data_IF_219822734207
#
_entry.id   IF_219822734207
#
_cell.length_a   1.000
_cell.length_b   1.000
_cell.length_c   1.000
_cell.angle_alpha   90.00
_cell.angle_beta   90.00
_cell.angle_gamma   90.00
#
_symmetry.space_group_name_H-M   'P 1'
#
loop_
_entity.id
_entity.type
_entity.pdbx_description
1 polymer ?
#
# COMPACT_ATOMS: atom_id res chain seq x y z
N UNK A 1 -3.42 19.75 13.54
CA UNK A 1 -2.09 18.85 13.97
C UNK A 1 -1.06 19.00 12.64
N UNK A 2 -0.41 19.42 12.77
CA UNK A 2 0.73 19.36 11.71
C UNK A 2 1.77 18.31 12.06
N UNK A 3 1.51 17.03 11.18
CA UNK A 3 2.44 16.04 10.91
C UNK A 3 3.20 15.97 10.84
N UNK A 4 4.61 17.09 11.69
CA UNK A 4 5.85 17.17 11.59
C UNK A 4 6.77 15.98 11.56
N UNK A 5 7.41 15.77 10.17
CA UNK A 5 8.70 14.59 10.23
C UNK A 5 9.28 14.78 11.23
N UNK A 6 9.61 13.99 12.40
CA UNK A 6 10.84 14.35 13.35
C UNK A 6 12.23 13.38 12.90
N UNK A 7 13.24 15.05 12.56
CA UNK A 7 14.58 14.60 12.35
C UNK A 7 15.43 13.13 12.54
N UNK A 8 15.88 12.37 12.17
CA UNK A 8 17.04 11.85 12.66
C UNK A 8 17.82 11.46 13.86
N UNK A 9 18.20 13.22 13.11
CA UNK A 9 19.13 13.63 14.36
C UNK A 9 19.13 14.18 15.69
N UNK A 10 17.87 14.17 15.79
CA UNK A 10 16.99 14.66 16.70
C UNK A 10 16.77 12.80 17.99
N UNK A 11 16.29 12.23 16.90
CA UNK A 11 16.41 10.95 17.27
C UNK A 11 17.60 9.84 17.85
N UNK A 12 18.47 10.46 16.65
CA UNK A 12 20.04 10.01 17.33
C UNK A 12 20.20 10.51 18.88
N UNK A 13 20.25 11.59 19.18
CA UNK A 13 20.60 12.33 20.34
C UNK A 13 19.30 11.87 21.49
N UNK A 14 17.78 11.63 20.76
CA UNK A 14 17.32 10.77 22.42
C UNK A 14 17.66 9.72 22.49
N UNK A 15 18.54 8.96 21.98
CA UNK A 15 19.07 7.83 21.78
C UNK A 15 20.44 7.80 22.97
N UNK A 16 21.00 8.79 22.32
CA UNK A 16 22.27 9.06 23.09
C UNK A 16 22.13 8.99 24.33
N UNK A 17 21.13 10.59 24.56
CA UNK A 17 20.76 10.49 25.99
C UNK A 17 20.13 9.68 26.98
N UNK A 18 19.76 8.60 26.08
CA UNK A 18 19.19 7.61 26.74
C UNK A 18 20.02 6.41 26.98
N UNK A 19 21.08 6.22 26.45
CA UNK A 19 22.19 5.34 26.85
C UNK A 19 23.31 5.84 28.15
N UNK A 20 22.91 7.31 28.42
CA UNK A 20 23.76 8.14 29.12
C UNK A 20 23.14 8.53 30.89
N UNK A 21 22.30 7.59 30.51
CA UNK A 21 20.75 7.44 31.84
C UNK A 21 19.87 8.42 31.93
N UNK A 22 19.39 9.56 30.82
CA UNK A 22 18.19 10.32 31.25
C UNK A 22 17.18 9.92 30.88
N UNK A 23 16.07 10.23 31.87
CA UNK A 23 15.07 10.04 32.09
C UNK A 23 13.90 10.54 30.68
N UNK A 24 13.46 10.08 30.21
CA UNK A 24 12.24 10.58 29.41
C UNK A 24 11.63 12.14 29.28
N UNK A 25 11.24 12.39 30.92
CA UNK A 25 11.23 13.87 30.84
C UNK A 25 12.50 14.94 30.68
N UNK A 26 13.54 14.53 30.93
CA UNK A 26 14.52 15.27 31.33
C UNK A 26 15.25 15.08 29.75
N UNK A 27 14.47 14.26 28.50
CA UNK A 27 14.72 14.31 27.29
C UNK A 27 13.66 15.22 26.37
N UNK A 28 12.44 15.56 27.61
CA UNK A 28 11.35 16.10 26.12
C UNK A 28 12.19 17.56 26.74
N UNK A 29 12.39 17.81 27.75
CA UNK A 29 12.57 19.36 28.28
C UNK A 29 14.07 20.08 27.59
N UNK A 30 15.01 18.93 27.54
CA UNK A 30 15.69 19.11 26.51
C UNK A 30 15.77 19.37 25.19
N UNK A 31 14.98 18.56 24.13
CA UNK A 31 15.34 18.20 22.90
C UNK A 31 13.72 19.44 22.16
N UNK A 32 13.49 19.51 23.45
CA UNK A 32 11.59 19.91 22.50
C UNK A 32 10.88 18.90 22.14
N UNK A 33 11.31 17.61 22.68
CA UNK A 33 10.07 16.51 21.80
C UNK A 33 8.82 16.41 22.91
N UNK A 34 7.35 15.77 22.21
CA UNK A 34 6.51 15.45 22.90
C UNK A 34 6.94 13.61 23.52
N UNK A 35 6.97 13.53 25.28
CA UNK A 35 7.38 12.25 25.65
C UNK A 35 6.84 11.12 25.05
N UNK A 36 5.18 11.36 24.71
CA UNK A 36 4.86 10.18 23.45
C UNK A 36 5.68 9.23 22.55
N UNK A 37 6.28 10.85 22.23
CA UNK A 37 7.22 10.46 20.77
C UNK A 37 8.48 10.09 21.10
N UNK A 38 9.18 10.20 22.34
CA UNK A 38 10.42 9.83 22.67
C UNK A 38 9.95 8.33 23.29
N UNK A 39 9.31 7.67 24.02
CA UNK A 39 8.39 6.47 24.09
C UNK A 39 8.59 5.75 23.33
N UNK A 40 7.92 6.35 22.09
CA UNK A 40 7.82 5.54 20.92
C UNK A 40 8.87 5.05 20.12
N UNK A 41 9.80 6.26 20.47
CA UNK A 41 11.38 5.61 19.68
C UNK A 41 11.81 4.69 20.43
N UNK A 42 12.39 5.12 21.92
CA UNK A 42 12.43 3.94 22.89
C UNK A 42 12.18 2.65 22.86
N UNK A 43 11.04 2.59 22.76
CA UNK A 43 9.94 1.69 22.98
C UNK A 43 9.91 0.48 21.64
N UNK A 44 10.67 0.96 20.24
CA UNK A 44 11.01 0.41 18.91
C UNK A 44 12.36 0.22 19.30
N UNK A 45 13.50 1.08 19.85
CA UNK A 45 14.72 0.87 20.15
C UNK A 45 14.73 -0.99 21.01
N UNK A 46 13.87 -0.69 21.95
CA UNK A 46 13.86 -2.23 23.02
C UNK A 46 13.88 -3.43 22.21
N UNK A 47 12.37 -2.67 21.21
CA UNK A 47 12.20 -4.12 20.92
C UNK A 47 12.84 -4.69 19.62
N UNK A 48 14.08 -4.01 19.22
CA UNK A 48 14.53 -4.18 17.97
C UNK A 48 15.98 -5.29 18.62
N UNK A 49 15.85 -5.16 20.09
CA UNK A 49 17.21 -5.90 20.31
C UNK A 49 18.64 -5.97 20.09
N UNK A 50 18.62 -4.70 19.27
CA UNK A 50 20.38 -4.09 18.87
C UNK A 50 20.88 -3.21 19.79
N UNK A 51 22.06 -3.48 19.59
CA UNK A 51 23.44 -2.40 20.78
C UNK A 51 22.97 -1.03 20.47
N UNK A 52 23.28 -0.52 21.30
CA UNK A 52 22.93 1.23 20.91
C UNK A 52 24.24 1.73 20.18
N UNK A 53 25.53 1.14 19.99
CA UNK A 53 26.62 1.12 19.08
C UNK A 53 26.13 1.36 17.65
N UNK A 54 25.38 -0.07 17.07
CA UNK A 54 24.98 -0.48 15.92
C UNK A 54 24.38 0.34 15.20
N UNK A 55 23.09 1.00 16.13
CA UNK A 55 22.02 1.59 15.79
C UNK A 55 22.73 3.57 15.53
N UNK A 56 23.49 3.77 16.23
CA UNK A 56 24.20 4.82 15.93
C UNK A 56 25.39 4.86 15.06
N UNK A 57 25.85 3.60 14.50
CA UNK A 57 26.39 3.70 13.02
C UNK A 57 26.00 3.65 12.07
N UNK A 58 24.54 3.59 11.86
CA UNK A 58 23.60 3.28 10.90
C UNK A 58 23.54 5.07 10.46
N UNK A 59 22.91 4.96 9.33
CA UNK A 59 22.90 6.57 8.06
C UNK A 59 21.05 6.65 8.36
N UNK A 60 21.24 7.49 8.39
CA UNK A 60 19.74 8.51 8.94
C UNK A 60 18.79 7.86 7.93
N UNK A 61 19.24 7.64 6.63
CA UNK A 61 17.98 6.60 5.68
C UNK A 61 17.96 5.65 6.02
N UNK A 62 18.48 4.55 6.33
CA UNK A 62 19.21 3.06 6.62
C UNK A 62 18.13 3.61 8.43
N UNK A 63 18.41 4.00 9.04
CA UNK A 63 17.44 4.61 10.73
C UNK A 63 16.08 4.84 10.57
N UNK A 64 16.05 6.35 9.64
CA UNK A 64 14.51 6.21 9.17
C UNK A 64 13.67 4.70 8.69
N UNK A 65 14.07 4.47 8.02
CA UNK A 65 13.37 3.44 7.13
C UNK A 65 13.56 2.11 8.47
N UNK A 66 14.12 1.92 9.20
CA UNK A 66 14.17 0.54 10.25
C UNK A 66 13.31 1.13 11.40
N UNK A 67 12.72 2.55 11.89
CA UNK A 67 11.67 3.10 12.55
C UNK A 67 10.50 2.83 11.56
N UNK A 68 10.16 3.31 10.34
CA UNK A 68 9.22 3.23 9.67
C UNK A 68 8.97 2.17 9.80
N UNK A 69 9.35 0.92 9.20
CA UNK A 69 9.05 -0.53 8.97
C UNK A 69 8.59 -1.35 9.72
N UNK A 70 9.17 -0.79 11.21
CA UNK A 70 8.70 -1.09 13.00
C UNK A 70 7.09 -0.47 13.09
N UNK A 71 6.98 0.21 12.77
CA UNK A 71 5.73 1.25 12.96
C UNK A 71 4.70 0.98 11.92
N UNK A 72 4.82 0.57 10.72
CA UNK A 72 3.74 -0.36 10.20
C UNK A 72 3.61 -1.36 10.81
N UNK A 73 1.95 -1.32 11.32
CA UNK A 73 1.70 -2.53 12.32
C UNK A 73 2.03 -3.51 11.56
N UNK A 74 2.99 -4.97 12.01
CA UNK A 74 3.35 -5.97 11.34
C UNK A 74 1.49 -6.67 11.18
N UNK A 75 1.39 -6.91 9.71
CA UNK A 75 -0.24 -7.09 9.76
C UNK A 75 -0.02 -8.67 10.14
N UNK A 76 -1.37 -8.83 11.37
CA UNK A 76 -0.69 -10.30 11.02
C UNK A 76 -1.93 -10.94 10.24
N UNK A 77 -0.72 -11.24 8.70
CA UNK A 77 -1.35 -11.91 7.95
C UNK A 77 -2.89 -12.74 8.88
N UNK A 78 -4.28 -12.51 8.59
CA UNK A 78 -5.12 -13.28 9.57
C UNK A 78 -5.20 -14.41 8.14
N UNK A 79 -5.56 -15.75 8.71
CA UNK A 79 -5.65 -16.60 7.50
C UNK A 79 -6.71 -16.22 6.68
N UNK A 80 -7.42 -15.63 6.49
CA UNK A 80 -8.69 -14.54 5.45
C UNK A 80 -7.58 -14.11 4.75
N UNK A 81 -6.44 -13.10 5.14
CA UNK A 81 -6.21 -12.82 4.14
C UNK A 81 -4.90 -13.35 3.09
N UNK A 82 -4.19 -14.20 3.81
CA UNK A 82 -3.82 -15.50 3.19
C UNK A 82 -4.76 -15.99 2.14
N UNK A 83 -5.77 -16.82 2.53
CA UNK A 83 -6.63 -17.13 1.41
C UNK A 83 -7.19 -16.44 0.39
N UNK A 84 -7.57 -15.21 0.72
CA UNK A 84 -8.24 -14.48 -0.50
C UNK A 84 -6.83 -13.87 -1.52
N UNK A 85 -5.28 -13.34 -0.79
CA UNK A 85 -4.53 -13.32 -1.47
C UNK A 85 -4.28 -14.58 -2.67
N UNK A 86 -4.73 -15.71 -2.48
CA UNK A 86 -3.93 -16.98 -3.18
C UNK A 86 -5.14 -16.91 -4.37
N UNK A 87 -6.30 -16.76 -4.07
CA UNK A 87 -7.76 -16.20 -5.06
C UNK A 87 -7.08 -15.21 -6.07
N UNK A 88 -7.02 -14.04 -5.76
CA UNK A 88 -6.82 -12.98 -6.13
C UNK A 88 -6.69 -13.18 -7.67
N UNK A 89 -5.60 -13.98 -8.07
CA UNK A 89 -4.51 -14.18 -9.37
C UNK A 89 -6.14 -14.73 -10.26
N UNK A 90 -6.65 -16.03 -10.17
CA UNK A 90 -7.66 -15.96 -10.69
C UNK A 90 -9.25 -15.42 -10.41
N UNK A 91 -9.32 -14.70 -9.73
CA UNK A 91 -10.52 -13.51 -10.20
C UNK A 91 -10.56 -12.55 -10.67
N UNK A 92 -8.82 -12.26 -10.54
CA UNK A 92 -8.42 -10.99 -11.81
C UNK A 92 -8.65 -11.63 -13.15
N UNK A 93 -8.19 -13.08 -13.73
CA UNK A 93 -8.25 -13.52 -14.96
C UNK A 93 -9.97 -13.35 -15.04
N UNK A 94 -10.92 -14.08 -14.55
CA UNK A 94 -12.10 -14.22 -14.90
C UNK A 94 -13.05 -12.66 -14.73
N UNK A 95 -12.47 -11.63 -14.11
CA UNK A 95 -13.07 -10.37 -14.47
C UNK A 95 -12.81 -10.05 -15.65
N UNK A 96 -11.73 -10.46 -16.40
CA UNK A 96 -11.18 -10.20 -18.08
C UNK A 96 -12.06 -10.79 -19.03
N UNK A 97 -13.24 -11.97 -18.36
CA UNK A 97 -13.95 -12.20 -19.68
C UNK A 97 -15.34 -12.03 -19.29
N UNK A 98 -15.96 -11.87 -20.59
CA UNK A 98 -17.50 -11.31 -20.84
C UNK A 98 -18.21 -11.65 -19.84
N UNK A 99 -19.29 -11.18 -19.13
CA UNK A 99 -20.69 -11.85 -18.03
C UNK A 99 -20.01 -11.90 -16.89
N UNK A 100 -18.91 -11.78 -16.44
CA UNK A 100 -18.22 -11.88 -15.20
C UNK A 100 -18.18 -10.41 -14.33
N UNK A 101 -19.25 -10.87 -12.71
CA UNK A 101 -19.10 -9.30 -11.94
C UNK A 101 -18.64 -9.51 -11.19
N UNK A 102 -18.04 -8.51 -10.15
CA UNK A 102 -16.82 -8.72 -8.71
C UNK A 102 -18.22 -9.01 -7.71
N UNK A 103 -19.45 -8.87 -8.25
CA UNK A 103 -20.79 -9.59 -6.91
C UNK A 103 -20.85 -11.14 -7.34
N UNK A 104 -20.87 -11.60 -8.24
CA UNK A 104 -20.72 -13.17 -8.89
C UNK A 104 -19.49 -13.51 -7.78
N UNK A 105 -18.30 -13.18 -8.13
CA UNK A 105 -17.08 -13.46 -7.82
C UNK A 105 -16.91 -13.42 -6.06
N UNK A 106 -17.84 -12.50 -5.12
CA UNK A 106 -17.68 -12.54 -4.13
C UNK A 106 -18.74 -13.60 -3.40
N UNK A 107 -19.71 -13.47 -4.63
CA UNK A 107 -20.90 -14.60 -4.04
C UNK A 107 -20.36 -15.80 -3.79
N UNK A 108 -19.01 -16.64 -4.61
CA UNK A 108 -18.75 -17.73 -4.71
C UNK A 108 -17.45 -17.81 -3.55
N UNK A 109 -16.67 -16.87 -3.38
CA UNK A 109 -15.94 -16.32 -2.37
C UNK A 109 -16.63 -16.88 -1.13
N UNK A 110 -17.83 -15.88 -0.56
CA UNK A 110 -17.90 -16.31 0.44
C UNK A 110 -19.01 -17.87 0.30
N UNK A 111 -19.12 -18.44 -0.32
CA UNK A 111 -19.62 -19.68 -0.04
C UNK A 111 -18.85 -21.19 -0.14
N UNK A 112 -17.31 -20.18 -0.57
CA UNK A 112 -16.31 -21.24 0.02
C UNK A 112 -16.02 -20.67 1.54
N UNK A 113 -15.98 -19.65 1.42
CA UNK A 113 -15.57 -19.07 3.02
C UNK A 113 -16.64 -18.47 3.79
N UNK A 114 -17.66 -18.86 4.51
CA UNK A 114 -18.38 -18.34 5.38
C UNK A 114 -18.13 -17.01 6.40
N UNK A 115 -16.70 -16.73 6.70
CA UNK A 115 -16.12 -15.99 7.78
C UNK A 115 -15.26 -15.49 7.22
N UNK A 116 -15.07 -15.52 5.49
CA UNK A 116 -14.58 -14.12 4.72
C UNK A 116 -14.34 -13.10 4.84
N UNK A 117 -14.26 -12.17 3.98
CA UNK A 117 -14.25 -10.71 3.79
C UNK A 117 -15.84 -10.61 3.07
N UNK A 118 -15.92 -9.10 3.69
CA UNK A 118 -17.39 -8.71 3.11
C UNK A 118 -16.89 -8.06 1.94
N UNK A 119 -18.04 -7.61 1.37
CA UNK A 119 -17.45 -7.05 -0.31
C UNK A 119 -17.13 -5.81 -0.40
N UNK A 120 -16.96 -4.69 0.60
CA UNK A 120 -16.09 -3.51 0.65
C UNK A 120 -15.13 -4.18 0.72
N UNK A 121 -14.30 -4.84 1.57
CA UNK A 121 -13.00 -5.50 1.55
C UNK A 121 -12.75 -6.10 0.71
N UNK A 122 -13.64 -7.15 0.04
CA UNK A 122 -12.95 -8.05 -1.01
C UNK A 122 -12.45 -7.40 -2.08
N UNK A 123 -14.04 -6.40 -2.29
CA UNK A 123 -13.82 -5.48 -3.63
C UNK A 123 -12.17 -4.45 -3.89
N UNK A 124 -11.80 -4.04 -2.67
CA UNK A 124 -10.77 -3.09 -2.31
C UNK A 124 -9.32 -4.23 -2.13
N UNK A 125 -9.30 -5.07 -2.05
CA UNK A 125 -7.98 -6.02 -2.13
C UNK A 125 -7.72 -6.38 -3.84
N UNK A 126 -8.77 -7.05 -4.27
CA UNK A 126 -9.07 -7.08 -5.51
C UNK A 126 -8.49 -5.72 -6.46
N UNK A 127 -8.91 -4.59 -6.33
CA UNK A 127 -8.91 -3.58 -6.71
C UNK A 127 -7.31 -3.59 -6.80
N UNK A 128 -7.13 -3.19 -5.65
CA UNK A 128 -5.44 -3.10 -5.34
C UNK A 128 -4.05 -4.20 -6.06
N UNK A 129 -5.11 -5.30 -5.96
CA UNK A 129 -4.30 -6.30 -6.60
C UNK A 129 -4.24 -5.61 -8.46
N UNK A 130 -4.95 -5.47 -9.17
CA UNK A 130 -5.04 -5.27 -10.38
C UNK A 130 -4.56 -3.60 -10.86
N UNK A 131 -4.58 -2.83 -9.61
CA UNK A 131 -3.92 -1.44 -9.86
C UNK A 131 -2.15 -2.28 -9.57
N UNK A 132 -1.56 -3.04 -8.95
CA UNK A 132 -0.24 -3.54 -8.61
C UNK A 132 0.07 -3.84 -9.74
N UNK A 133 -1.02 -5.00 -10.43
CA UNK A 133 -0.14 -5.72 -11.76
C UNK A 133 -0.65 -5.09 -13.28
N UNK A 134 -0.52 -4.22 -13.24
CA UNK A 134 -0.80 -3.01 -14.30
C UNK A 134 0.03 -1.76 -14.00
N UNK A 135 1.48 -2.00 -14.45
CA UNK A 135 2.32 -1.14 -15.25
C UNK A 135 1.76 -0.05 -15.74
N UNK A 136 1.17 0.70 -15.50
CA UNK A 136 0.52 2.43 -16.29
C UNK A 136 1.87 3.22 -17.18
N UNK A 137 1.64 2.21 -18.09
CA UNK A 137 2.97 3.01 -19.29
C UNK A 137 2.01 4.09 -19.69
N UNK A 138 2.53 5.25 -19.14
CA UNK A 138 1.94 6.72 -19.71
C UNK A 138 2.34 6.52 -21.18
N UNK A 139 2.07 6.02 -22.18
CA UNK A 139 1.80 6.80 -23.36
C UNK A 139 1.37 8.35 -24.28
N UNK A 140 2.60 8.45 -24.03
CA UNK A 140 2.48 9.96 -24.64
C UNK A 140 1.43 10.35 -26.10
N UNK A 141 0.36 10.24 -26.40
CA UNK A 141 -0.07 10.29 -27.38
C UNK A 141 -0.16 12.03 -27.80
N UNK A 142 0.55 12.27 -28.99
CA UNK A 142 0.60 13.55 -29.67
C UNK A 142 -0.56 13.88 -30.51
N UNK A 143 -1.57 14.94 -30.38
CA UNK A 143 -2.83 15.11 -30.33
C UNK A 143 -2.57 14.91 -32.29
N UNK A 144 -3.17 14.69 -32.81
CA UNK A 144 -3.85 14.10 -34.43
C UNK A 144 -2.97 12.79 -35.43
N UNK A 145 -2.58 12.04 -34.72
CA UNK A 145 -1.39 10.64 -35.05
C UNK A 145 -2.75 9.65 -35.42
N UNK A 146 -3.67 9.66 -34.14
CA UNK A 146 -4.76 8.12 -34.41
C UNK A 146 -5.96 8.31 -34.62
N UNK A 147 -6.83 8.64 -34.76
CA UNK A 147 -8.45 8.46 -34.71
C UNK A 147 -9.21 6.76 -34.14
N UNK A 148 -9.25 6.59 -32.92
CA UNK A 148 -9.78 5.93 -32.34
C UNK A 148 -11.48 4.76 -32.64
N UNK A 149 -12.10 4.63 -33.25
CA UNK A 149 -13.24 4.52 -33.87
C UNK A 149 -13.68 3.17 -32.69
N UNK A 150 -14.14 3.57 -32.01
CA UNK A 150 -14.56 2.64 -30.64
C UNK A 150 -16.00 1.83 -31.18
N UNK A 151 -16.11 0.45 -32.37
CA UNK A 151 -17.36 0.26 -32.97
C UNK A 151 -18.10 -0.41 -31.99
N UNK A 152 -18.64 0.32 -31.16
CA UNK A 152 -19.90 -0.75 -30.19
C UNK A 152 -20.96 -0.83 -31.16
N UNK A 153 -21.01 -1.98 -31.93
CA UNK A 153 -22.13 -3.14 -32.54
C UNK A 153 -21.78 -4.55 -32.75
N UNK A 154 -22.88 -4.88 -31.95
CA UNK A 154 -23.21 -6.08 -31.96
C UNK A 154 -23.41 -6.43 -33.47
N UNK A 155 -22.46 -7.55 -33.89
CA UNK A 155 -22.83 -7.99 -35.21
C UNK A 155 -24.13 -8.55 -35.61
N UNK A 156 -25.16 -7.72 -35.85
CA UNK A 156 -26.04 -8.93 -37.30
C UNK A 156 -25.97 -7.96 -38.23
N UNK A 157 -25.83 -8.50 -39.50
CA UNK A 157 -26.65 -8.38 -41.01
C UNK A 157 -26.34 -6.84 -41.23
N UNK A 158 -25.40 -6.45 -42.57
CA UNK A 158 -26.40 -5.70 -43.55
C UNK A 158 -25.75 -4.58 -43.48
N UNK A 159 -24.95 -4.53 -45.04
CA UNK A 159 -25.26 -3.34 -46.53
C UNK A 159 -25.16 -2.10 -46.34
N UNK A 160 -23.93 -1.40 -46.61
CA UNK A 160 -23.89 -0.19 -47.60
C UNK A 160 -24.00 1.47 -47.00
N UNK A 161 -23.08 2.03 -47.06
CA UNK A 161 -22.62 3.29 -48.24
C UNK A 161 -21.66 4.07 -48.18
N UNK A 162 -20.34 3.71 -49.22
CA UNK A 162 -19.56 4.58 -49.55
C UNK A 162 -20.14 6.13 -49.85
N UNK A 163 -20.00 6.88 -49.51
CA UNK A 163 -20.24 8.12 -49.88
C UNK A 163 -18.55 8.75 -49.97
N UNK A 164 -17.80 9.18 -51.21
CA UNK A 164 -17.18 9.84 -51.92
C UNK A 164 -17.71 11.29 -51.93
N UNK A 165 -16.79 11.86 -51.15
CA UNK A 165 -16.70 13.20 -51.51
C UNK A 165 -15.44 13.98 -52.38
N UNK A 166 -15.40 14.38 -53.51
CA UNK A 166 -14.94 15.06 -54.28
C UNK A 166 -13.93 15.97 -53.70
#
# INVERSE_FOLDING_TARGET
MSNKTIEMSKIRQVLRCYASGYGTKSLSDMLGLYRNTIEKYLHLYQKSGLSMEEILRMDDSCLHSFFQEKTKPKEVVSARCKTLQTLLPEYAKRLKKKGVSRQMLHAEYLADYPDGYRRSRFCACLQEYMSTSRPAAHLEHKVGDKMFIDYAGDKQGSLVKVCKYT
#
